data_IF_623231639987
#
_entry.id   IF_623231639987
#
_cell.length_a   1.000
_cell.length_b   1.000
_cell.length_c   1.000
_cell.angle_alpha   90.00
_cell.angle_beta   90.00
_cell.angle_gamma   90.00
#
_symmetry.space_group_name_H-M   'P 1'
#
loop_
_entity.id
_entity.type
_entity.pdbx_description
1 polymer ?
#
# COMPACT_ATOMS: atom_id res chain seq x y z
N UNK A 1 -0.54 -10.23 -14.85
CA UNK A 1 -0.07 -11.87 -15.50
C UNK A 1 -0.86 -11.08 -16.99
N UNK A 2 -0.18 -10.96 -18.13
CA UNK A 2 -0.63 -10.07 -19.52
C UNK A 2 -0.10 -11.29 -20.20
N UNK A 3 -1.23 -12.05 -20.52
CA UNK A 3 -1.06 -12.71 -22.08
C UNK A 3 -2.13 -12.02 -23.02
N UNK A 4 -0.80 -11.00 -24.01
CA UNK A 4 -2.00 -10.71 -25.27
C UNK A 4 -1.83 -11.91 -26.46
N UNK A 5 -2.57 -12.10 -26.60
CA UNK A 5 -2.78 -13.05 -27.83
C UNK A 5 -3.24 -12.28 -28.90
N UNK A 6 -2.11 -12.26 -29.88
CA UNK A 6 -2.24 -11.57 -31.53
C UNK A 6 -2.52 -12.21 -32.27
N UNK A 7 -3.75 -12.88 -33.03
CA UNK A 7 -3.93 -13.88 -33.89
C UNK A 7 -3.94 -12.76 -35.48
N UNK A 8 -3.34 -12.51 -36.29
CA UNK A 8 -3.05 -12.04 -37.64
C UNK A 8 -3.13 -13.23 -38.85
N UNK A 9 -4.41 -12.97 -39.51
CA UNK A 9 -5.02 -13.95 -40.64
C UNK A 9 -4.20 -13.98 -41.62
N UNK A 10 -4.19 -14.94 -42.17
CA UNK A 10 -3.45 -15.70 -43.27
C UNK A 10 -3.25 -14.87 -44.39
N UNK A 11 -2.24 -15.50 -45.06
CA UNK A 11 -1.71 -15.91 -46.37
C UNK A 11 -0.95 -17.13 -46.92
N UNK A 12 -1.52 -17.77 -47.74
CA UNK A 12 -1.27 -18.69 -48.41
C UNK A 12 -0.15 -18.43 -48.96
N UNK A 13 1.38 -19.60 -48.58
CA UNK A 13 2.38 -19.12 -49.74
C UNK A 13 3.25 -19.99 -48.90
N UNK A 14 3.58 -21.15 -49.65
CA UNK A 14 4.37 -22.40 -50.11
C UNK A 14 5.25 -23.35 -49.00
N UNK A 15 4.99 -24.44 -48.52
CA UNK A 15 6.03 -25.12 -47.04
C UNK A 15 7.17 -24.79 -48.11
N UNK A 16 7.98 -24.12 -46.77
CA UNK A 16 9.54 -24.16 -46.76
C UNK A 16 9.41 -25.62 -45.04
N UNK A 17 10.25 -26.52 -45.12
CA UNK A 17 10.68 -27.39 -43.81
C UNK A 17 10.86 -26.41 -42.88
N UNK A 18 10.21 -26.66 -41.63
CA UNK A 18 10.95 -25.91 -40.72
C UNK A 18 11.54 -26.44 -40.04
N UNK A 19 13.05 -26.00 -40.01
CA UNK A 19 14.20 -26.46 -39.22
C UNK A 19 13.97 -25.89 -37.65
N UNK A 20 13.94 -26.99 -37.16
CA UNK A 20 13.70 -26.98 -35.34
C UNK A 20 14.62 -25.83 -34.49
N UNK A 21 13.96 -24.63 -34.38
CA UNK A 21 14.76 -23.61 -33.88
C UNK A 21 15.63 -24.30 -32.12
N UNK A 22 16.31 -24.76 -32.13
CA UNK A 22 17.18 -25.27 -31.17
C UNK A 22 18.14 -24.66 -30.54
N UNK A 23 17.31 -23.19 -30.79
CA UNK A 23 18.56 -22.50 -29.52
C UNK A 23 18.43 -23.16 -27.75
N UNK A 24 19.63 -22.87 -27.56
CA UNK A 24 19.69 -23.40 -26.25
C UNK A 24 18.88 -22.21 -25.12
N UNK A 25 18.01 -23.11 -24.27
CA UNK A 25 17.45 -22.21 -23.63
C UNK A 25 18.15 -21.04 -22.99
N UNK A 26 17.72 -19.90 -23.28
CA UNK A 26 18.63 -18.67 -22.74
C UNK A 26 17.78 -18.95 -21.02
N UNK A 27 19.15 -19.17 -20.55
CA UNK A 27 18.98 -19.10 -18.81
C UNK A 27 18.57 -17.60 -18.42
N UNK A 28 17.63 -17.36 -17.67
CA UNK A 28 16.99 -16.31 -17.13
C UNK A 28 18.04 -15.09 -16.92
N UNK A 29 17.90 -13.75 -17.29
CA UNK A 29 19.23 -13.16 -17.24
C UNK A 29 19.01 -12.76 -15.76
N UNK A 30 20.03 -12.44 -14.85
CA UNK A 30 20.24 -12.77 -13.87
C UNK A 30 19.65 -10.70 -13.37
N UNK A 31 18.96 -10.99 -12.28
CA UNK A 31 18.79 -9.64 -11.91
C UNK A 31 19.66 -8.77 -11.52
N UNK A 32 19.74 -7.28 -12.56
CA UNK A 32 20.65 -6.35 -12.15
C UNK A 32 20.92 -5.87 -10.94
N UNK A 33 22.15 -5.85 -10.36
CA UNK A 33 23.13 -5.36 -8.89
C UNK A 33 22.09 -4.28 -8.74
N UNK A 34 21.89 -3.18 -9.36
CA UNK A 34 21.19 -1.54 -9.19
C UNK A 34 19.66 -2.54 -8.55
N UNK A 35 18.95 -3.36 -8.88
CA UNK A 35 18.21 -3.51 -8.50
C UNK A 35 18.06 -4.04 -7.42
N UNK A 36 18.94 -5.15 -6.79
CA UNK A 36 19.27 -5.54 -5.79
C UNK A 36 19.34 -4.32 -4.50
N UNK A 37 20.39 -4.06 -5.35
CA UNK A 37 20.93 -2.35 -4.07
C UNK A 37 19.63 -1.73 -3.48
N UNK A 38 18.63 -1.59 -4.29
CA UNK A 38 17.60 -0.62 -4.25
C UNK A 38 16.57 -1.33 -3.47
N UNK A 39 16.78 -2.83 -3.55
CA UNK A 39 16.10 -3.88 -2.99
C UNK A 39 15.77 -3.73 -1.40
N UNK A 40 17.65 -4.16 -1.30
CA UNK A 40 18.27 -4.14 0.18
C UNK A 40 18.17 -2.51 0.65
N UNK A 41 18.06 -1.79 0.16
CA UNK A 41 17.51 -0.08 0.57
C UNK A 41 16.39 -0.20 0.86
N UNK A 42 15.25 -0.37 0.36
CA UNK A 42 14.19 -0.60 0.75
C UNK A 42 13.82 -1.64 1.67
N UNK A 43 14.33 -2.65 1.91
CA UNK A 43 14.24 -3.79 2.74
C UNK A 43 14.67 -2.73 3.87
N UNK A 44 15.79 -2.56 4.19
CA UNK A 44 16.63 -1.99 5.52
C UNK A 44 15.73 -0.71 5.81
N UNK A 45 15.55 -0.16 5.00
CA UNK A 45 14.59 1.13 5.50
C UNK A 45 12.98 1.19 5.72
N UNK A 46 12.48 0.19 5.60
CA UNK A 46 11.47 -0.41 5.54
C UNK A 46 11.07 -0.97 6.83
N UNK A 47 12.33 -1.54 7.38
CA UNK A 47 12.67 -2.65 8.77
C UNK A 47 12.06 -1.37 9.84
N UNK A 48 12.96 0.02 9.51
CA UNK A 48 13.36 1.04 10.22
C UNK A 48 11.47 1.63 10.54
N UNK A 49 10.85 1.80 9.24
CA UNK A 49 9.94 2.43 9.77
C UNK A 49 8.43 1.71 10.44
N UNK A 50 8.76 0.50 9.94
CA UNK A 50 7.71 -0.18 9.83
C UNK A 50 7.84 -0.68 11.90
N UNK A 51 8.80 -0.61 12.49
CA UNK A 51 9.55 -0.66 13.70
C UNK A 51 8.39 0.56 14.01
N UNK A 52 8.97 1.39 13.68
CA UNK A 52 8.19 3.03 14.64
C UNK A 52 6.92 2.54 14.48
N UNK A 53 6.30 2.98 12.88
CA UNK A 53 4.74 1.88 12.99
C UNK A 53 3.88 1.20 13.80
N UNK A 54 4.75 0.03 13.93
CA UNK A 54 4.24 -1.34 14.71
C UNK A 54 4.06 -0.47 16.82
N UNK A 55 4.68 0.49 17.01
CA UNK A 55 5.14 0.80 17.94
C UNK A 55 4.06 2.11 18.72
N UNK A 56 3.94 2.86 17.40
CA UNK A 56 3.67 4.39 17.76
C UNK A 56 1.83 4.34 17.98
N UNK A 57 1.36 3.98 17.99
CA UNK A 57 -0.05 3.30 18.57
C UNK A 57 -0.18 3.88 19.86
N UNK A 58 0.68 2.73 20.43
CA UNK A 58 0.66 2.03 22.15
C UNK A 58 1.20 3.48 22.38
N UNK A 59 2.65 3.80 21.85
CA UNK A 59 3.73 4.72 22.72
C UNK A 59 2.45 5.91 22.64
N UNK A 60 1.83 6.62 22.02
CA UNK A 60 1.32 7.70 21.44
C UNK A 60 -0.20 7.91 22.98
N UNK A 61 -0.54 6.52 23.48
CA UNK A 61 -2.00 6.55 23.89
C UNK A 61 -1.50 6.17 25.24
N UNK A 62 -0.54 5.34 25.44
CA UNK A 62 -0.28 4.18 26.49
C UNK A 62 1.03 4.80 27.33
N UNK A 63 2.40 5.32 26.47
CA UNK A 63 3.39 5.99 26.98
C UNK A 63 3.43 7.51 26.94
N UNK A 64 2.35 8.27 26.23
CA UNK A 64 2.47 9.61 26.53
C UNK A 64 1.22 10.09 27.06
N UNK A 65 0.07 9.21 27.11
CA UNK A 65 -1.26 9.75 28.11
C UNK A 65 -1.30 10.55 26.76
N UNK A 66 -1.70 10.72 25.65
CA UNK A 66 -2.47 11.48 24.81
C UNK A 66 -4.13 10.91 24.57
N UNK A 67 -4.72 11.81 24.11
CA UNK A 67 -6.00 11.59 24.01
C UNK A 67 -6.58 10.34 22.67
N UNK A 68 -6.99 9.66 22.74
CA UNK A 68 -7.54 8.94 21.15
C UNK A 68 -7.99 9.95 20.11
N UNK A 69 -8.42 10.91 20.34
CA UNK A 69 -8.56 12.48 19.49
C UNK A 69 -6.72 12.73 18.87
N UNK A 70 -6.36 12.81 19.60
CA UNK A 70 -5.20 13.26 18.96
C UNK A 70 -4.28 12.41 18.26
N UNK A 71 -4.29 10.96 18.92
CA UNK A 71 -4.28 9.78 18.15
C UNK A 71 -4.66 9.84 16.94
N UNK A 72 -5.80 10.09 16.32
CA UNK A 72 -7.04 9.93 15.43
C UNK A 72 -6.44 11.22 14.29
N UNK A 73 -5.67 12.47 15.01
CA UNK A 73 -5.23 13.32 14.07
C UNK A 73 -3.52 12.16 13.52
N UNK A 74 -2.94 11.67 14.30
CA UNK A 74 -1.71 11.43 14.36
C UNK A 74 -1.97 10.19 12.96
N UNK A 75 -3.12 9.55 13.35
CA UNK A 75 -3.15 8.10 12.27
C UNK A 75 -3.15 8.89 11.04
N UNK A 76 -4.11 9.64 11.01
CA UNK A 76 -4.50 10.58 9.91
C UNK A 76 -3.63 11.21 9.08
N UNK A 77 -2.94 11.94 9.97
CA UNK A 77 -1.65 12.28 8.79
C UNK A 77 -0.58 11.46 8.53
N UNK A 78 -1.03 10.32 9.14
CA UNK A 78 0.24 9.63 8.37
C UNK A 78 -0.47 9.00 7.44
N UNK A 79 -1.85 8.31 6.91
CA UNK A 79 -2.47 8.05 6.06
C UNK A 79 -2.66 8.62 5.16
N UNK A 80 -2.79 10.47 5.44
CA UNK A 80 -3.20 11.53 4.48
C UNK A 80 -2.42 11.92 3.46
N UNK A 81 -1.35 12.24 4.48
CA UNK A 81 0.08 13.19 4.08
C UNK A 81 0.54 11.72 2.88
N UNK A 82 0.96 10.57 2.82
CA UNK A 82 1.52 10.13 2.42
C UNK A 82 1.12 9.67 0.78
N UNK A 83 -0.19 9.77 1.07
CA UNK A 83 -1.11 9.80 -0.18
C UNK A 83 -0.94 11.27 -1.03
N UNK A 84 -0.87 12.24 -0.18
CA UNK A 84 -0.95 13.95 -1.00
C UNK A 84 0.35 13.79 -1.78
N UNK A 85 1.25 13.52 -1.24
CA UNK A 85 2.96 13.12 -1.36
C UNK A 85 2.69 12.66 -2.53
N UNK A 86 2.46 11.16 -2.78
CA UNK A 86 2.73 10.07 -3.82
C UNK A 86 2.62 11.24 -5.36
N UNK A 87 1.31 11.89 -4.63
CA UNK A 87 0.31 12.34 -6.15
C UNK A 87 1.06 13.81 -6.47
N UNK A 88 1.53 14.06 -5.72
CA UNK A 88 3.07 15.12 -5.85
C UNK A 88 4.51 14.85 -6.23
N UNK A 89 4.63 13.69 -6.02
CA UNK A 89 5.87 13.24 -6.01
C UNK A 89 5.84 12.40 -7.74
N UNK A 90 4.91 11.66 -8.28
CA UNK A 90 5.22 11.64 -9.68
C UNK A 90 5.24 12.78 -10.31
N UNK A 91 4.92 13.94 -9.98
CA UNK A 91 5.17 14.97 -10.91
C UNK A 91 7.01 15.68 -10.78
N UNK A 92 6.94 15.76 -9.35
CA UNK A 92 8.72 16.30 -9.34
C UNK A 92 9.63 14.71 -10.26
N UNK A 93 9.08 13.96 -9.85
CA UNK A 93 10.05 12.45 -10.63
C UNK A 93 10.29 12.83 -12.38
N UNK A 94 8.63 13.02 -12.56
CA UNK A 94 9.25 13.34 -14.02
C UNK A 94 9.85 14.78 -14.88
N UNK A 95 9.84 15.90 -13.63
CA UNK A 95 11.03 16.65 -14.01
C UNK A 95 12.51 16.67 -13.53
N UNK A 96 12.99 15.68 -12.71
CA UNK A 96 14.04 15.48 -12.58
C UNK A 96 15.76 15.38 -13.08
N UNK A 97 14.96 14.59 -14.43
CA UNK A 97 15.92 14.04 -15.47
C UNK A 97 16.91 12.80 -14.67
N UNK A 98 17.89 13.21 -15.24
CA UNK A 98 19.15 12.44 -14.53
C UNK A 98 19.54 12.46 -12.89
N UNK A 99 19.13 12.75 -11.68
CA UNK A 99 18.89 13.54 -10.82
C UNK A 99 18.37 12.55 -9.53
N UNK A 100 17.34 11.30 -10.28
CA UNK A 100 17.11 10.29 -9.55
C UNK A 100 17.76 9.65 -8.04
N UNK A 101 18.64 8.93 -7.76
CA UNK A 101 19.54 9.04 -6.93
C UNK A 101 19.54 10.16 -5.92
N UNK A 102 19.73 11.52 -6.16
CA UNK A 102 19.85 12.52 -5.53
C UNK A 102 18.36 12.46 -4.91
N UNK A 103 17.57 13.16 -5.78
CA UNK A 103 16.07 13.00 -4.68
C UNK A 103 15.37 11.85 -3.99
N UNK A 104 15.64 10.57 -4.47
CA UNK A 104 15.62 9.34 -3.94
C UNK A 104 16.14 9.86 -2.20
N UNK A 105 17.69 10.05 -2.28
CA UNK A 105 18.45 10.30 -1.31
C UNK A 105 18.00 10.80 -0.15
N UNK A 106 17.66 12.22 -0.54
CA UNK A 106 16.97 13.39 0.22
C UNK A 106 15.76 12.85 0.95
N UNK A 107 14.58 12.03 0.38
CA UNK A 107 13.67 11.39 0.66
C UNK A 107 14.16 10.21 1.64
N UNK A 108 15.21 9.40 1.47
CA UNK A 108 15.46 8.28 2.33
C UNK A 108 16.28 9.25 3.38
N UNK A 109 16.97 9.96 3.19
CA UNK A 109 17.70 11.02 4.52
C UNK A 109 16.71 11.40 5.84
N UNK A 110 15.68 12.20 4.42
CA UNK A 110 14.67 13.01 5.57
C UNK A 110 13.92 12.04 6.15
N UNK A 111 13.91 10.78 6.25
CA UNK A 111 12.72 9.67 6.86
C UNK A 111 13.73 9.35 8.08
N UNK A 112 14.99 9.08 7.72
CA UNK A 112 16.19 8.72 8.42
C UNK A 112 16.48 9.65 9.84
N UNK A 113 16.45 11.14 9.35
CA UNK A 113 16.14 12.16 10.45
C UNK A 113 15.02 12.30 11.37
N UNK A 114 14.14 11.94 10.91
CA UNK A 114 12.73 11.88 11.20
C UNK A 114 12.98 10.80 12.93
N UNK A 115 13.78 9.91 12.34
CA UNK A 115 13.72 8.82 13.54
C UNK A 115 14.50 8.99 15.26
N UNK A 116 14.92 9.59 15.00
CA UNK A 116 16.17 10.50 16.21
C UNK A 116 15.48 11.55 16.81
N UNK A 117 14.16 12.09 16.21
CA UNK A 117 13.53 13.17 16.39
C UNK A 117 12.52 12.85 17.18
N UNK A 118 12.23 11.61 16.82
CA UNK A 118 10.71 11.04 17.60
C UNK A 118 11.08 10.80 19.14
N UNK A 119 12.58 10.59 20.04
CA UNK A 119 12.81 10.47 21.16
C UNK A 119 12.77 12.07 21.41
N UNK A 120 12.76 12.81 20.91
CA UNK A 120 12.51 14.20 21.51
C UNK A 120 10.74 14.81 21.18
N UNK A 121 10.25 14.14 20.75
CA UNK A 121 9.09 14.11 20.45
C UNK A 121 7.76 13.81 20.93
N UNK A 122 7.74 14.28 22.32
CA UNK A 122 6.64 14.67 23.60
C UNK A 122 5.42 14.73 23.78
N UNK A 123 5.21 15.54 22.14
CA UNK A 123 3.92 16.66 21.98
C UNK A 123 3.02 16.20 20.94
N UNK A 124 1.84 16.38 20.96
CA UNK A 124 1.04 15.99 20.06
C UNK A 124 1.37 17.08 17.97
N UNK A 125 2.16 18.80 18.56
CA UNK A 125 2.27 19.05 17.64
C UNK A 125 4.09 18.56 16.86
N UNK A 126 4.60 18.61 18.09
CA UNK A 126 6.02 17.82 17.42
C UNK A 126 5.87 16.66 16.84
N UNK A 127 5.26 15.35 17.19
CA UNK A 127 5.14 14.54 16.72
C UNK A 127 4.68 13.97 15.29
N UNK A 128 3.42 14.91 15.42
CA UNK A 128 2.60 15.36 13.96
C UNK A 128 3.56 16.23 13.19
N UNK A 129 4.45 17.13 13.25
CA UNK A 129 5.68 17.24 12.42
C UNK A 129 6.28 16.36 12.03
N UNK A 130 7.18 15.19 12.96
CA UNK A 130 7.90 14.39 12.56
C UNK A 130 7.68 13.16 11.55
N UNK A 131 5.97 13.18 12.35
CA UNK A 131 5.37 12.18 10.88
C UNK A 131 5.06 12.58 9.63
N UNK A 132 4.51 13.94 9.49
CA UNK A 132 4.13 14.22 8.15
C UNK A 132 5.61 14.38 7.81
N UNK A 133 6.72 15.23 7.95
CA UNK A 133 7.85 15.11 7.32
C UNK A 133 8.57 13.39 7.27
N UNK A 134 8.11 12.68 7.74
CA UNK A 134 8.60 11.33 7.66
C UNK A 134 7.90 10.90 6.83
N UNK A 135 6.20 11.05 5.99
CA UNK A 135 5.71 10.86 5.29
C UNK A 135 5.76 10.98 3.80
N UNK A 136 6.45 12.61 3.99
CA UNK A 136 6.73 13.73 2.86
C UNK A 136 7.97 12.84 2.57
N UNK A 137 9.36 12.20 3.25
CA UNK A 137 10.23 11.36 2.59
C UNK A 137 10.31 10.23 1.92
N UNK A 138 8.93 9.55 2.34
CA UNK A 138 8.38 8.63 2.28
C UNK A 138 7.76 8.44 0.75
N UNK A 139 7.17 9.47 0.55
CA UNK A 139 6.74 9.71 -0.81
C UNK A 139 7.29 10.19 -1.97
N UNK A 140 8.50 11.13 -1.55
CA UNK A 140 9.78 11.94 -2.34
C UNK A 140 10.41 10.60 -2.88
N UNK A 141 10.82 9.59 -2.23
CA UNK A 141 11.90 8.41 -2.93
C UNK A 141 11.11 7.55 -3.61
N UNK A 142 9.62 7.29 -3.55
CA UNK A 142 9.28 5.99 -4.26
C UNK A 142 8.98 6.27 -5.68
N UNK A 143 8.74 6.77 -6.22
CA UNK A 143 8.86 7.59 -7.95
C UNK A 143 10.24 7.51 -8.24
N UNK A 144 11.18 8.05 -7.60
CA UNK A 144 12.85 8.06 -8.35
C UNK A 144 12.98 6.78 -8.44
N UNK A 145 13.06 5.93 -7.06
CA UNK A 145 13.22 4.54 -6.88
C UNK A 145 12.90 3.76 -7.89
N UNK A 146 11.43 4.20 -8.22
CA UNK A 146 10.94 3.03 -9.21
C UNK A 146 11.76 3.24 -11.02
N UNK A 147 11.88 4.94 -11.03
CA UNK A 147 12.58 5.31 -12.51
C UNK A 147 13.69 4.62 -12.08
N UNK A 148 14.37 4.53 -11.06
CA UNK A 148 16.05 3.86 -11.04
C UNK A 148 15.68 2.28 -11.51
N UNK A 149 14.83 1.45 -10.82
CA UNK A 149 14.29 0.23 -11.37
C UNK A 149 14.31 0.10 -12.97
N UNK A 150 13.11 0.47 -13.43
CA UNK A 150 13.21 0.48 -14.69
C UNK A 150 14.16 0.95 -15.79
N UNK A 151 14.84 2.15 -15.36
CA UNK A 151 16.12 2.48 -16.06
C UNK A 151 17.21 1.44 -15.83
N UNK A 152 17.34 0.49 -15.04
CA UNK A 152 18.31 -0.24 -14.90
C UNK A 152 18.03 -1.83 -15.60
N UNK A 153 16.67 -2.18 -16.36
CA UNK A 153 16.45 -3.35 -16.23
C UNK A 153 15.57 -3.25 -18.24
N UNK A 154 15.86 -3.88 -18.74
CA UNK A 154 15.56 -4.17 -20.10
C UNK A 154 13.98 -4.46 -19.78
N UNK A 155 13.23 -3.90 -20.91
CA UNK A 155 11.56 -3.79 -21.08
C UNK A 155 11.19 -4.75 -20.24
N UNK A 156 11.80 -6.04 -21.29
CA UNK A 156 11.16 -7.78 -20.98
C UNK A 156 11.22 -8.58 -19.44
N UNK A 157 12.15 -7.69 -18.77
CA UNK A 157 12.85 -8.19 -17.32
C UNK A 157 11.84 -7.43 -16.74
N UNK A 158 11.43 -6.29 -16.62
CA UNK A 158 10.98 -5.34 -16.03
C UNK A 158 10.45 -5.59 -14.76
N UNK A 159 9.27 -6.62 -14.98
CA UNK A 159 8.42 -7.52 -14.34
C UNK A 159 8.72 -8.66 -13.40
N UNK A 160 10.03 -9.34 -13.67
CA UNK A 160 10.92 -9.80 -12.64
C UNK A 160 11.40 -8.92 -11.46
N UNK A 161 11.96 -7.82 -12.04
CA UNK A 161 12.80 -6.90 -11.14
C UNK A 161 12.11 -6.12 -10.52
N UNK A 162 10.86 -5.68 -10.46
CA UNK A 162 9.75 -4.97 -9.79
C UNK A 162 9.20 -6.25 -8.33
N UNK A 163 9.22 -7.46 -9.06
CA UNK A 163 8.32 -8.52 -8.33
C UNK A 163 10.17 -8.21 -6.98
N UNK A 164 11.02 -8.85 -7.52
CA UNK A 164 12.26 -9.39 -6.34
C UNK A 164 12.16 -7.76 -5.64
N UNK A 165 11.97 -6.38 -6.32
CA UNK A 165 12.35 -5.40 -5.32
C UNK A 165 11.07 -5.59 -4.20
N UNK A 166 10.21 -5.96 -5.01
CA UNK A 166 8.68 -5.69 -4.07
C UNK A 166 8.96 -6.94 -3.14
N UNK A 167 9.53 -8.57 -3.42
CA UNK A 167 9.79 -9.49 -2.55
C UNK A 167 10.50 -8.94 -1.38
N UNK A 168 11.54 -7.82 -1.43
CA UNK A 168 12.56 -7.51 -0.62
C UNK A 168 11.72 -6.02 0.80
N UNK A 169 10.83 -5.68 -0.21
CA UNK A 169 10.66 -4.33 0.45
C UNK A 169 8.94 -5.09 1.64
N UNK A 170 8.81 -6.01 1.03
CA UNK A 170 7.42 -6.88 1.68
C UNK A 170 8.27 -7.27 3.06
N UNK A 171 9.64 -8.14 3.40
CA UNK A 171 10.38 -8.88 3.93
C UNK A 171 10.68 -7.79 4.65
N UNK A 172 11.24 -6.50 4.09
CA UNK A 172 11.36 -5.43 5.37
C UNK A 172 10.30 -5.12 6.17
N UNK A 173 8.96 -4.80 5.84
CA UNK A 173 7.87 -4.59 6.30
C UNK A 173 7.44 -5.41 7.33
N UNK A 174 8.00 -7.05 7.30
CA UNK A 174 7.51 -8.37 8.13
C UNK A 174 8.71 -8.10 9.33
N UNK A 175 9.85 -7.77 9.15
CA UNK A 175 10.81 -7.96 9.86
C UNK A 175 10.78 -6.73 10.78
N UNK A 176 10.17 -5.59 10.36
CA UNK A 176 9.75 -4.41 11.44
C UNK A 176 9.26 -4.49 12.58
N UNK A 177 8.02 -5.15 12.64
CA UNK A 177 7.31 -5.65 13.62
C UNK A 177 7.93 -6.54 15.10
N UNK A 178 8.83 -7.61 13.77
CA UNK A 178 9.74 -8.53 14.62
C UNK A 178 10.52 -7.87 15.34
N UNK A 179 11.52 -6.88 14.65
CA UNK A 179 12.31 -6.65 15.63
C UNK A 179 11.79 -5.05 16.58
N UNK A 180 10.57 -4.79 16.32
CA UNK A 180 10.25 -3.89 17.54
C UNK A 180 9.77 -4.68 18.43
N UNK A 181 9.00 -5.76 18.35
CA UNK A 181 9.02 -7.10 19.39
C UNK A 181 10.09 -7.00 20.34
N UNK A 182 10.77 -7.63 19.60
CA UNK A 182 12.40 -8.17 20.41
C UNK A 182 12.82 -7.11 21.17
N UNK A 183 13.01 -5.82 20.45
CA UNK A 183 13.68 -4.61 21.17
C UNK A 183 12.93 -4.46 22.52
N UNK A 184 11.58 -4.59 22.35
CA UNK A 184 10.73 -3.97 23.40
C UNK A 184 10.54 -4.95 24.36
N UNK A 185 10.43 -6.55 24.15
CA UNK A 185 10.64 -7.87 25.37
C UNK A 185 12.21 -7.44 25.85
N UNK A 186 13.17 -7.08 25.38
CA UNK A 186 14.62 -6.78 25.82
C UNK A 186 14.72 -5.87 26.61
N UNK A 187 13.88 -4.83 26.90
CA UNK A 187 13.85 -3.45 27.10
C UNK A 187 13.22 -3.00 28.20
N UNK A 188 13.25 -2.04 29.51
CA UNK A 188 12.29 -1.87 30.49
C UNK A 188 11.80 -1.09 30.20
N UNK A 189 12.19 0.27 29.47
CA UNK A 189 11.35 1.75 28.45
C UNK A 189 11.55 1.47 27.15
N UNK A 190 11.23 0.44 26.42
CA UNK A 190 11.51 0.07 24.72
C UNK A 190 10.98 0.88 24.08
N UNK A 191 10.15 1.68 24.10
CA UNK A 191 9.74 2.90 23.36
C UNK A 191 11.27 3.74 22.73
N UNK A 192 11.65 4.08 23.38
CA UNK A 192 12.97 5.27 23.17
C UNK A 192 13.65 4.00 22.72
N UNK A 193 14.35 2.98 22.88
CA UNK A 193 14.96 1.73 22.05
C UNK A 193 14.58 1.23 20.91
N UNK A 194 13.52 1.16 20.54
CA UNK A 194 12.98 1.36 19.04
C UNK A 194 13.60 2.14 18.71
N UNK A 195 12.75 3.34 19.07
CA UNK A 195 13.36 4.26 17.78
C UNK A 195 14.55 5.09 17.77
N UNK A 196 15.81 4.26 18.78
CA UNK A 196 17.16 4.32 18.73
C UNK A 196 17.41 3.06 17.69
N UNK A 197 16.90 2.23 17.58
CA UNK A 197 17.68 0.97 17.17
C UNK A 197 16.85 1.14 15.47
N UNK A 198 15.77 1.73 15.23
CA UNK A 198 15.24 2.27 13.99
C UNK A 198 16.21 3.55 13.36
N UNK A 199 16.50 4.19 14.39
CA UNK A 199 17.54 5.38 13.93
C UNK A 199 18.56 4.84 13.45
N UNK A 200 19.19 3.74 14.20
CA UNK A 200 20.75 3.06 13.19
C UNK A 200 20.12 2.40 11.90
N UNK A 201 19.25 1.85 11.86
CA UNK A 201 18.47 1.11 10.70
C UNK A 201 18.42 2.09 9.21
N UNK A 202 17.81 2.62 9.99
CA UNK A 202 17.60 4.00 8.79
C UNK A 202 18.81 4.35 8.28
N UNK A 203 19.92 4.77 9.13
CA UNK A 203 21.28 5.74 8.71
C UNK A 203 21.99 4.38 7.76
N UNK A 204 21.83 3.32 8.61
CA UNK A 204 22.40 1.78 7.54
C UNK A 204 21.94 1.76 6.33
N UNK A 205 20.44 2.25 6.06
CA UNK A 205 19.69 2.12 4.48
C UNK A 205 20.18 3.20 3.65
N UNK A 206 20.52 4.37 4.22
CA UNK A 206 21.01 5.57 3.41
C UNK A 206 22.43 5.49 3.26
N UNK A 207 23.38 4.47 4.43
CA UNK A 207 24.83 4.20 4.22
C UNK A 207 24.58 3.41 2.52
N UNK A 208 23.71 2.30 2.79
CA UNK A 208 23.68 1.45 1.45
C UNK A 208 23.31 1.80 0.08
N UNK A 209 22.48 2.74 0.09
CA UNK A 209 21.74 3.69 -1.08
C UNK A 209 23.34 4.65 -1.82
N UNK A 210 23.93 4.84 -1.05
CA UNK A 210 25.10 6.24 -0.58
C UNK A 210 26.18 5.34 -1.71
N UNK A 211 27.11 3.77 -1.01
CA UNK A 211 27.77 3.27 -1.42
C UNK A 211 27.72 2.04 -2.73
N UNK A 212 26.18 1.39 -2.72
CA UNK A 212 25.83 0.46 -3.84
C UNK A 212 25.29 0.93 -4.67
N UNK A 213 23.93 2.01 -4.71
CA UNK A 213 23.60 2.13 -5.98
C UNK A 213 24.39 3.32 -6.60
N UNK A 214 24.62 3.08 -7.70
CA UNK A 214 25.41 3.99 -9.06
C UNK A 214 24.84 5.68 -9.05
N UNK A 215 25.34 6.44 -8.89
CA UNK A 215 25.02 7.65 -9.47
C UNK A 215 24.54 7.87 -10.75
N UNK A 216 25.20 6.69 -11.93
CA UNK A 216 24.77 7.21 -13.23
C UNK A 216 24.03 5.71 -13.55
N UNK A 217 23.12 5.53 -13.90
CA UNK A 217 22.11 4.16 -14.90
C UNK A 217 22.61 3.91 -15.55
N UNK A 218 23.55 3.14 -16.47
CA UNK A 218 23.62 2.83 -17.56
C UNK A 218 22.24 1.71 -18.12
N UNK A 219 22.10 2.66 -18.87
CA UNK A 219 20.97 2.17 -19.79
C UNK A 219 21.02 0.94 -20.65
N UNK A 220 20.29 -0.34 -21.01
CA UNK A 220 20.50 -1.25 -21.50
C UNK A 220 21.25 -0.94 -22.91
N UNK A 221 22.21 -1.19 -23.95
CA UNK A 221 22.10 -0.85 -24.79
C UNK A 221 21.13 -0.54 -26.70
N UNK A 222 19.91 -1.78 -25.88
CA UNK A 222 19.32 -1.70 -26.44
C UNK A 222 17.99 -0.90 -26.86
N UNK A 223 18.03 -0.67 -25.70
CA UNK A 223 16.63 0.83 -25.14
C UNK A 223 17.40 1.70 -25.59
N UNK A 224 18.45 2.37 -26.33
CA UNK A 224 18.76 3.40 -26.86
C UNK A 224 18.89 3.35 -28.15
N UNK A 225 18.66 2.09 -29.08
CA UNK A 225 18.28 2.21 -30.03
C UNK A 225 16.64 2.50 -30.34
N UNK A 226 15.88 1.93 -30.03
CA UNK A 226 14.76 2.49 -29.78
C UNK A 226 14.51 3.97 -30.05
N UNK A 227 13.58 4.19 -31.11
CA UNK A 227 13.36 6.08 -31.15
C UNK A 227 12.62 6.09 -29.63
N UNK A 228 12.62 7.38 -29.20
CA UNK A 228 12.10 7.47 -27.98
C UNK A 228 10.50 7.33 -28.14
N UNK A 229 9.82 6.61 -27.41
CA UNK A 229 8.12 6.44 -27.16
C UNK A 229 8.18 7.80 -27.16
N UNK A 230 6.50 8.29 -28.47
CA UNK A 230 5.90 9.50 -28.25
C UNK A 230 5.96 10.12 -26.82
N UNK A 231 6.40 11.29 -26.50
CA UNK A 231 6.43 11.89 -25.46
C UNK A 231 4.96 11.56 -24.52
N UNK A 232 5.01 11.03 -23.44
CA UNK A 232 3.67 11.17 -22.84
C UNK A 232 3.25 11.81 -22.73
N UNK A 233 2.08 12.18 -23.88
CA UNK A 233 0.92 13.46 -23.34
C UNK A 233 1.18 13.80 -21.97
N UNK A 234 0.96 15.15 -21.87
CA UNK A 234 1.76 15.75 -20.67
C UNK A 234 0.83 15.57 -19.89
N UNK A 235 1.79 15.11 -18.43
CA UNK A 235 0.89 13.81 -17.44
C UNK A 235 -0.19 14.73 -16.60
N UNK A 236 -1.65 14.01 -16.85
CA UNK A 236 -2.73 14.63 -17.22
C UNK A 236 -2.66 15.55 -15.79
N UNK A 237 -3.22 16.93 -16.12
CA UNK A 237 -3.87 18.22 -15.13
C UNK A 237 -4.22 17.62 -14.15
N UNK A 238 -4.73 18.00 -12.52
CA UNK A 238 -5.10 17.48 -12.16
C UNK A 238 -7.16 17.56 -12.62
N UNK A 239 -7.16 18.78 -13.40
CA UNK A 239 -8.14 18.89 -14.35
C UNK A 239 -9.05 17.94 -14.94
N UNK A 240 -8.34 16.93 -15.67
CA UNK A 240 -8.24 16.05 -16.35
C UNK A 240 -7.99 15.20 -15.98
N UNK A 241 -7.59 14.57 -14.74
CA UNK A 241 -7.51 13.23 -13.87
C UNK A 241 -9.78 13.59 -13.18
N UNK A 242 -9.90 15.44 -12.58
CA UNK A 242 -11.16 15.11 -11.96
C UNK A 242 -11.94 14.99 -13.13
N UNK A 243 -12.05 15.46 -14.26
CA UNK A 243 -12.80 15.10 -15.69
C UNK A 243 -12.93 14.11 -16.03
N UNK A 244 -12.48 12.85 -15.43
CA UNK A 244 -12.84 11.50 -15.45
C UNK A 244 -14.05 10.89 -14.42
N UNK A 245 -14.23 11.82 -13.37
CA UNK A 245 -15.52 11.49 -12.33
C UNK A 245 -16.85 11.90 -13.56
N UNK A 246 -16.58 12.48 -14.78
CA UNK A 246 -17.56 12.54 -15.47
C UNK A 246 -18.22 11.12 -16.25
N UNK A 247 -17.11 10.12 -16.27
CA UNK A 247 -17.39 8.53 -16.16
C UNK A 247 -18.32 8.12 -15.17
N UNK A 248 -19.79 7.61 -14.99
CA UNK A 248 -20.53 7.51 -14.01
C UNK A 248 -20.41 6.11 -13.71
N UNK A 249 -19.38 5.08 -13.90
CA UNK A 249 -18.98 3.89 -13.36
C UNK A 249 -17.86 4.59 -12.28
N UNK A 250 -17.24 5.12 -12.99
CA UNK A 250 -15.16 5.94 -12.02
C UNK A 250 -16.20 6.28 -10.97
N UNK A 251 -17.44 7.47 -11.13
CA UNK A 251 -18.40 8.21 -10.13
C UNK A 251 -18.19 7.17 -9.19
N UNK A 252 -19.48 6.24 -9.10
CA UNK A 252 -20.38 5.49 -8.09
C UNK A 252 -18.87 4.73 -7.78
N UNK A 253 -17.73 4.24 -8.00
CA UNK A 253 -16.89 3.32 -7.69
C UNK A 253 -15.98 3.85 -6.72
N UNK A 254 -16.01 5.44 -6.73
CA UNK A 254 -14.69 6.45 -6.53
C UNK A 254 -15.99 7.10 -5.10
N UNK A 255 -17.26 6.84 -4.99
CA UNK A 255 -18.01 7.54 -4.11
C UNK A 255 -18.32 6.31 -2.75
N UNK A 256 -18.65 5.17 -3.76
CA UNK A 256 -18.33 3.28 -2.84
C UNK A 256 -16.91 3.55 -1.83
N UNK A 257 -16.02 3.43 -2.71
CA UNK A 257 -14.70 3.53 -2.32
C UNK A 257 -14.30 4.90 -1.00
N UNK A 258 -14.73 6.06 -0.85
CA UNK A 258 -14.79 6.85 -0.26
C UNK A 258 -16.03 6.35 1.19
N UNK A 259 -17.11 6.29 0.70
CA UNK A 259 -18.12 5.64 1.54
C UNK A 259 -17.70 4.65 2.70
N UNK A 260 -16.89 3.49 2.13
CA UNK A 260 -16.86 2.62 2.97
C UNK A 260 -15.24 2.67 3.57
N UNK A 261 -14.43 3.40 3.05
CA UNK A 261 -13.37 4.21 3.68
C UNK A 261 -13.60 5.02 5.02
N UNK A 262 -14.71 5.61 4.73
CA UNK A 262 -14.73 6.80 5.58
C UNK A 262 -15.17 5.76 7.18
N UNK A 263 -16.02 4.78 6.81
CA UNK A 263 -16.53 4.07 7.75
C UNK A 263 -15.60 2.86 8.63
N UNK A 264 -14.47 2.77 7.44
CA UNK A 264 -13.19 1.61 8.09
C UNK A 264 -12.53 2.33 8.77
N UNK A 265 -12.40 1.92 10.36
CA UNK A 265 -11.39 2.17 11.56
C UNK A 265 -9.71 1.45 10.63
N UNK A 266 -9.06 2.01 11.30
CA UNK A 266 -7.70 2.31 10.86
C UNK A 266 -7.05 1.63 11.60
N UNK A 267 -6.32 0.30 11.27
CA UNK A 267 -5.66 -0.91 11.83
C UNK A 267 -5.12 -0.62 13.73
N UNK A 268 -4.58 1.00 13.54
CA UNK A 268 -3.97 1.38 14.54
C UNK A 268 -4.77 1.19 15.74
N UNK A 269 -6.37 1.93 15.65
CA UNK A 269 -7.23 1.72 16.62
C UNK A 269 -7.86 -0.08 17.00
N UNK A 270 -8.03 -0.39 15.83
CA UNK A 270 -8.56 -2.18 16.05
C UNK A 270 -7.41 -2.49 16.72
N UNK A 271 -6.18 -2.12 16.75
CA UNK A 271 -5.00 -3.13 17.23
C UNK A 271 -5.00 -2.42 18.95
N UNK A 272 -5.40 -0.98 19.07
CA UNK A 272 -5.25 -0.31 20.64
C UNK A 272 -6.50 -1.29 21.36
N UNK A 273 -7.89 -1.58 20.73
CA UNK A 273 -9.18 -2.02 21.07
C UNK A 273 -8.24 -3.32 21.50
N UNK A 274 -8.15 -4.17 20.28
CA UNK A 274 -7.76 -5.58 21.05
C UNK A 274 -6.50 -5.80 22.28
N UNK A 275 -5.65 -4.66 21.92
CA UNK A 275 -4.50 -5.04 23.50
C UNK A 275 -5.21 -4.58 24.85
N UNK A 276 -6.04 -3.70 24.43
CA UNK A 276 -7.20 -3.79 25.70
C UNK A 276 -8.04 -4.13 26.15
N UNK A 277 -8.78 -4.52 25.47
CA UNK A 277 -9.99 -6.15 25.56
C UNK A 277 -9.02 -7.35 25.84
N UNK A 278 -8.38 -7.49 25.59
CA UNK A 278 -7.31 -8.61 25.14
C UNK A 278 -6.26 -8.71 26.34
N UNK A 279 -6.35 -7.81 26.73
CA UNK A 279 -5.19 -7.39 28.42
C UNK A 279 -3.89 -8.12 27.97
N UNK A 280 -3.20 -7.92 26.58
CA UNK A 280 -2.24 -8.23 26.27
C UNK A 280 -1.47 -7.13 26.51
N UNK A 281 -0.05 -8.03 26.72
CA UNK A 281 1.30 -7.15 27.35
C UNK A 281 1.65 -6.21 26.44
N UNK A 282 2.24 -5.14 26.66
CA UNK A 282 2.43 -4.05 25.52
C UNK A 282 3.25 -4.55 24.68
N UNK A 283 5.01 -5.59 25.20
CA UNK A 283 5.63 -5.80 23.96
C UNK A 283 4.59 -7.04 23.03
N UNK A 284 4.05 -7.34 23.40
CA UNK A 284 3.17 -7.93 22.14
C UNK A 284 2.25 -7.41 20.78
N UNK A 285 2.49 -5.84 21.28
CA UNK A 285 1.40 -4.88 20.48
C UNK A 285 1.83 -4.98 18.75
N UNK A 286 3.36 -5.17 18.68
CA UNK A 286 3.72 -4.82 17.61
C UNK A 286 3.51 -6.62 17.04
N UNK A 287 3.24 -7.43 16.98
CA UNK A 287 2.45 -8.46 16.37
C UNK A 287 1.53 -8.75 15.56
N UNK A 288 0.60 -7.80 16.31
CA UNK A 288 -0.99 -7.60 15.88
C UNK A 288 -0.80 -7.22 14.33
N UNK A 289 0.24 -6.02 13.63
CA UNK A 289 -0.02 -5.61 12.22
C UNK A 289 0.62 -6.97 11.87
N UNK A 290 1.71 -7.34 12.53
CA UNK A 290 2.31 -8.15 11.68
C UNK A 290 1.38 -9.81 11.45
N UNK A 291 0.59 -10.33 12.35
CA UNK A 291 -0.43 -10.58 12.28
C UNK A 291 -1.21 -10.59 11.10
N UNK A 292 -2.07 -9.69 10.93
CA UNK A 292 -3.01 -9.26 9.91
C UNK A 292 -2.34 -9.30 8.46
N UNK A 293 -0.89 -8.83 8.54
CA UNK A 293 0.20 -8.92 7.27
C UNK A 293 0.27 -10.37 6.86
N UNK A 294 -0.04 -11.43 7.97
CA UNK A 294 0.72 -12.72 7.56
C UNK A 294 -0.80 -13.73 6.93
N UNK A 295 -1.48 -13.17 7.39
CA UNK A 295 -2.95 -14.16 6.92
C UNK A 295 -3.52 -12.99 5.60
N UNK A 296 -2.76 -11.46 5.39
CA UNK A 296 -3.44 -11.03 4.25
C UNK A 296 -2.17 -11.74 2.67
N UNK A 297 -1.02 -11.81 3.02
CA UNK A 297 -0.05 -12.83 2.30
C UNK A 297 -0.39 -14.65 2.08
N UNK A 298 -0.96 -15.00 3.32
CA UNK A 298 -1.59 -16.19 2.80
C UNK A 298 -2.61 -16.72 2.17
N UNK A 299 -3.71 -15.48 2.06
CA UNK A 299 -4.91 -15.26 1.46
C UNK A 299 -4.72 -14.16 -0.09
N UNK A 300 -3.60 -13.53 0.10
CA UNK A 300 -3.78 -12.62 -1.17
C UNK A 300 -4.09 -13.34 -2.26
N UNK A 301 -3.34 -14.32 -2.94
CA UNK A 301 -3.05 -15.53 -3.87
C UNK A 301 -4.83 -15.80 -4.14
N UNK A 302 -4.91 -16.63 -3.04
CA UNK A 302 -6.78 -17.26 -3.63
C UNK A 302 -7.57 -16.42 -3.74
N UNK A 303 -7.56 -15.37 -2.87
CA UNK A 303 -8.50 -13.99 -3.06
C UNK A 303 -8.96 -13.79 -3.83
N UNK A 304 -7.11 -13.18 -4.70
CA UNK A 304 -6.87 -13.07 -5.90
C UNK A 304 -7.42 -13.78 -7.22
N UNK A 305 -7.35 -15.02 -7.15
CA UNK A 305 -7.75 -16.00 -8.06
C UNK A 305 -9.10 -15.85 -8.03
N UNK A 306 -9.77 -15.31 -7.04
CA UNK A 306 -11.37 -16.19 -6.86
C UNK A 306 -11.75 -14.95 -7.26
N UNK A 307 -11.18 -13.52 -7.51
CA UNK A 307 -11.71 -12.25 -8.05
C UNK A 307 -11.74 -12.18 -9.27
N UNK A 308 -10.80 -13.31 -10.21
CA UNK A 308 -10.89 -13.74 -11.42
C UNK A 308 -12.14 -14.24 -11.98
N UNK A 309 -12.50 -15.08 -11.14
CA UNK A 309 -13.91 -15.89 -11.40
C UNK A 309 -15.23 -15.24 -10.40
N UNK A 310 -15.14 -14.55 -9.95
CA UNK A 310 -16.48 -13.64 -9.23
C UNK A 310 -16.61 -12.10 -9.55
N UNK A 311 -17.29 -11.55 -9.55
CA UNK A 311 -17.04 -10.07 -9.74
C UNK A 311 -16.60 -9.73 -8.89
N UNK A 312 -15.59 -8.78 -9.07
CA UNK A 312 -14.71 -7.98 -8.69
C UNK A 312 -15.47 -7.27 -7.29
N UNK A 313 -16.63 -6.87 -7.98
CA UNK A 313 -17.27 -5.50 -7.01
C UNK A 313 -18.00 -6.56 -5.35
N UNK A 314 -18.46 -7.72 -6.10
CA UNK A 314 -19.11 -8.41 -5.05
C UNK A 314 -17.80 -8.81 -4.03
N UNK A 315 -16.68 -9.35 -4.51
CA UNK A 315 -15.80 -9.61 -3.33
C UNK A 315 -15.44 -8.71 -2.37
N UNK A 316 -15.38 -7.06 -3.27
CA UNK A 316 -15.05 -5.98 -2.74
C UNK A 316 -15.81 -5.53 -1.19
N UNK A 317 -17.03 -5.90 -2.07
CA UNK A 317 -18.59 -6.00 -0.65
C UNK A 317 -18.23 -6.96 0.36
N UNK A 318 -18.10 -7.94 0.01
CA UNK A 318 -17.82 -9.34 0.73
C UNK A 318 -16.97 -9.01 1.79
N UNK A 319 -15.49 -8.48 1.17
CA UNK A 319 -14.21 -7.97 2.16
C UNK A 319 -14.97 -7.25 3.60
N UNK A 320 -15.63 -6.14 2.64
CA UNK A 320 -16.45 -5.18 4.35
C UNK A 320 -17.41 -5.82 4.96
N UNK A 321 -18.01 -6.99 4.28
CA UNK A 321 -18.98 -8.10 5.21
C UNK A 321 -17.69 -8.65 6.56
N UNK A 322 -16.42 -9.20 5.87
CA UNK A 322 -16.14 -9.63 7.07
C UNK A 322 -15.19 -8.96 7.81
N UNK A 323 -15.07 -7.80 7.90
CA UNK A 323 -14.65 -6.92 8.16
C UNK A 323 -15.45 -6.37 9.33
N UNK A 324 -16.91 -6.22 9.20
CA UNK A 324 -18.02 -6.19 9.70
C UNK A 324 -18.22 -7.58 10.93
N UNK A 325 -17.77 -8.63 10.64
CA UNK A 325 -17.17 -10.00 11.46
C UNK A 325 -16.44 -9.53 12.25
N UNK A 326 -15.01 -9.19 11.87
CA UNK A 326 -14.32 -8.78 12.83
C UNK A 326 -14.58 -7.56 13.76
N UNK A 327 -15.18 -6.72 13.54
CA UNK A 327 -15.80 -5.54 14.68
C UNK A 327 -16.87 -6.64 15.26
N UNK A 328 -17.92 -7.11 15.04
CA UNK A 328 -18.78 -7.90 15.96
C UNK A 328 -18.04 -8.93 16.52
N UNK A 329 -16.55 -9.32 16.39
CA UNK A 329 -16.00 -10.24 17.28
C UNK A 329 -15.31 -9.24 18.37
N UNK A 330 -14.87 -8.48 18.07
CA UNK A 330 -14.54 -7.27 18.70
C UNK A 330 -15.26 -6.88 20.16
N UNK A 331 -16.46 -6.28 19.61
CA UNK A 331 -17.67 -5.91 20.40
C UNK A 331 -18.20 -7.44 21.39
N UNK A 332 -17.96 -8.99 21.08
CA UNK A 332 -18.32 -9.76 21.98
C UNK A 332 -17.28 -9.82 22.99
N UNK A 333 -18.76 -10.72 23.52
CA UNK A 333 -18.18 -11.33 25.34
C UNK A 333 -16.66 -12.07 24.92
N UNK A 334 -16.49 -12.50 23.62
CA UNK A 334 -15.48 -13.86 23.50
C UNK A 334 -14.22 -12.88 23.52
N UNK A 335 -13.57 -13.71 24.62
CA UNK A 335 -11.79 -12.87 24.86
C UNK A 335 -10.96 -13.58 24.50
N UNK A 336 -9.72 -12.90 25.17
CA UNK A 336 -8.50 -13.82 24.62
C UNK A 336 -7.47 -14.00 23.85
N UNK A 337 -6.49 -14.95 23.49
CA UNK A 337 -5.62 -14.99 22.27
C UNK A 337 -6.78 -15.31 21.30
N UNK A 338 -7.60 -16.06 21.58
CA UNK A 338 -7.66 -17.17 20.03
C UNK A 338 -8.96 -16.12 19.43
N UNK A 339 -9.49 -15.45 20.37
CA UNK A 339 -10.48 -13.74 19.84
C UNK A 339 -9.34 -13.24 19.00
N UNK A 340 -8.47 -12.79 19.29
CA UNK A 340 -7.74 -12.28 19.28
C UNK A 340 -7.08 -12.37 17.73
N UNK A 341 -6.37 -13.81 17.80
CA UNK A 341 -6.11 -14.16 16.15
C UNK A 341 -7.53 -14.38 15.29
N UNK A 342 -8.59 -15.05 15.93
CA UNK A 342 -10.04 -14.81 14.99
C UNK A 342 -9.93 -13.22 14.29
N UNK A 343 -10.03 -12.25 15.14
CA UNK A 343 -9.73 -10.86 14.16
C UNK A 343 -8.82 -10.91 13.40
N UNK A 344 -7.60 -11.20 13.69
CA UNK A 344 -6.34 -10.74 12.85
C UNK A 344 -6.67 -11.65 11.03
N UNK A 345 -7.03 -12.69 11.59
CA UNK A 345 -7.68 -13.20 10.44
C UNK A 345 -8.78 -13.12 8.97
N UNK A 346 -9.33 -12.24 10.05
CA UNK A 346 -10.86 -11.85 9.29
C UNK A 346 -10.39 -10.24 9.05
N UNK A 347 -9.43 -9.95 9.76
CA UNK A 347 -8.82 -8.32 9.25
C UNK A 347 -8.01 -8.99 7.78
N UNK A 348 -7.12 -9.48 8.05
CA UNK A 348 -6.14 -10.04 7.23
C UNK A 348 -7.11 -10.41 5.64
N UNK A 349 -8.21 -11.22 5.88
CA UNK A 349 -9.06 -11.63 4.79
C UNK A 349 -9.96 -10.42 4.12
N UNK A 350 -10.27 -9.11 5.04
CA UNK A 350 -10.33 -7.96 4.39
C UNK A 350 -9.74 -7.61 3.46
N UNK A 351 -8.34 -7.46 4.06
CA UNK A 351 -7.30 -6.72 3.20
C UNK A 351 -7.06 -7.53 1.75
N UNK A 352 -7.19 -8.72 1.81
CA UNK A 352 -6.43 -9.55 0.52
C UNK A 352 -8.09 -9.64 -0.20
N UNK A 353 -9.33 -9.48 0.45
CA UNK A 353 -10.41 -9.18 -0.58
C UNK A 353 -11.16 -8.04 -1.28
N UNK A 354 -9.79 -6.86 -0.23
CA UNK A 354 -10.40 -5.57 -0.86
C UNK A 354 -9.31 -4.57 -1.66
N UNK A 355 -7.93 -4.75 -1.54
CA UNK A 355 -6.72 -3.88 -1.57
C UNK A 355 -6.42 -4.03 -3.44
N UNK A 356 -6.44 -5.32 -3.94
CA UNK A 356 -5.85 -5.52 -5.22
C UNK A 356 -6.95 -4.99 -5.71
N UNK A 357 -8.18 -5.81 -5.27
CA UNK A 357 -9.27 -5.62 -6.20
C UNK A 357 -9.96 -4.61 -6.42
N UNK A 358 -9.64 -3.43 -5.50
CA UNK A 358 -10.57 -2.14 -6.08
C UNK A 358 -9.55 -1.21 -7.31
N UNK A 359 -8.65 -1.96 -6.56
CA UNK A 359 -7.47 -1.22 -8.27
C UNK A 359 -7.59 -2.23 -9.63
N UNK A 360 -7.80 -3.31 -9.52
CA UNK A 360 -8.54 -4.06 -10.94
C UNK A 360 -9.83 -4.09 -11.23
N UNK A 361 -10.46 -3.46 -10.32
CA UNK A 361 -12.21 -2.86 -10.70
C UNK A 361 -11.80 -1.30 -10.99
N UNK A 362 -11.03 -0.53 -10.71
CA UNK A 362 -10.91 1.21 -11.65
C UNK A 362 -10.50 0.95 -12.83
N UNK A 363 -9.17 0.29 -13.05
CA UNK A 363 -9.04 -0.50 -13.85
C UNK A 363 -9.50 -1.11 -15.26
N UNK A 364 -10.64 -1.26 -15.24
CA UNK A 364 -11.55 -2.11 -15.73
C UNK A 364 -12.50 -1.08 -16.30
N UNK A 365 -12.52 0.03 -15.72
CA UNK A 365 -13.58 1.18 -15.94
C UNK A 365 -13.12 2.57 -16.59
N UNK A 366 -11.63 2.44 -16.95
CA UNK A 366 -10.83 3.60 -17.03
C UNK A 366 -9.87 3.17 -18.41
N UNK A 367 -9.95 3.98 -19.45
CA UNK A 367 -9.30 4.13 -20.67
C UNK A 367 -7.78 3.62 -20.40
N UNK A 368 -7.13 2.95 -21.40
CA UNK A 368 -5.48 2.82 -20.94
C UNK A 368 -4.56 3.57 -20.57
N UNK A 369 -5.09 4.86 -21.58
CA UNK A 369 -4.01 5.83 -21.15
C UNK A 369 -3.97 6.77 -20.43
N UNK A 370 -5.48 6.90 -19.15
CA UNK A 370 -6.17 7.19 -18.48
C UNK A 370 -5.78 6.41 -16.48
N UNK A 371 -5.43 5.12 -16.89
CA UNK A 371 -5.36 4.32 -15.77
C UNK A 371 -4.71 4.48 -14.18
N UNK A 372 -3.51 5.73 -14.44
CA UNK A 372 -2.65 5.97 -13.99
C UNK A 372 -3.71 7.52 -13.06
N UNK A 373 -4.22 8.31 -13.58
CA UNK A 373 -5.25 9.14 -13.55
C UNK A 373 -6.17 8.59 -12.75
N UNK A 374 -7.06 7.88 -12.50
CA UNK A 374 -8.01 7.02 -12.35
C UNK A 374 -7.60 5.96 -10.78
N UNK A 375 -6.83 5.06 -10.96
CA UNK A 375 -6.23 4.95 -9.76
C UNK A 375 -6.09 6.56 -8.82
N UNK A 376 -5.28 7.23 -9.09
CA UNK A 376 -4.68 7.87 -8.15
C UNK A 376 -6.35 8.66 -6.99
N UNK A 377 -7.24 8.86 -8.43
CA UNK A 377 -8.73 9.67 -7.85
C UNK A 377 -9.19 8.89 -6.94
N UNK A 378 -9.22 7.45 -7.27
CA UNK A 378 -9.71 6.75 -6.31
C UNK A 378 -9.00 6.30 -5.20
N UNK A 379 -7.62 6.55 -5.41
CA UNK A 379 -7.15 6.55 -4.28
C UNK A 379 -6.71 7.45 -3.11
N UNK A 380 -7.06 8.53 -3.91
CA UNK A 380 -6.58 9.64 -3.02
C UNK A 380 -8.04 9.95 -2.49
N UNK A 381 -9.39 9.26 -3.23
CA UNK A 381 -10.86 9.84 -2.13
C UNK A 381 -10.67 8.57 -1.32
N UNK A 382 -10.44 7.67 -1.65
CA UNK A 382 -10.20 6.52 0.53
C UNK A 382 -9.24 6.98 0.77
N UNK A 383 -8.19 7.68 0.40
CA UNK A 383 -7.02 8.36 1.74
C UNK A 383 -7.93 9.26 2.79
N UNK A 384 -8.15 10.02 1.82
CA UNK A 384 -9.19 11.42 2.65
C UNK A 384 -10.26 11.08 3.47
N UNK A 385 -10.93 9.93 2.47
CA UNK A 385 -11.98 9.60 3.60
C UNK A 385 -11.39 8.72 4.99
N UNK A 386 -10.44 7.71 4.45
CA UNK A 386 -10.00 7.24 5.81
C UNK A 386 -9.27 8.35 6.75
N UNK A 387 -8.89 9.22 6.70
CA UNK A 387 -8.16 10.52 7.30
C UNK A 387 -9.61 10.95 7.91
N UNK A 388 -10.61 11.05 7.39
CA UNK A 388 -11.70 11.90 8.23
C UNK A 388 -12.51 10.55 9.03
N UNK A 389 -12.23 9.01 9.02
CA UNK A 389 -12.70 8.32 10.01
C UNK A 389 -11.74 8.40 10.90
N UNK A 390 -10.50 8.34 11.05
CA UNK A 390 -9.31 8.24 11.79
C UNK A 390 -9.95 9.66 12.99
N UNK A 391 -10.02 10.73 12.17
CA UNK A 391 -10.33 11.83 13.47
C UNK A 391 -11.46 11.53 13.95
N UNK A 392 -12.87 11.37 13.38
CA UNK A 392 -13.83 11.01 13.82
C UNK A 392 -14.17 9.47 14.61
N UNK A 393 -13.70 8.56 14.50
CA UNK A 393 -13.04 7.82 15.60
C UNK A 393 -12.50 7.92 16.81
N UNK A 394 -11.57 8.54 16.36
CA UNK A 394 -10.69 9.24 17.52
C UNK A 394 -11.05 10.14 18.18
N UNK A 395 -12.13 10.88 18.35
CA UNK A 395 -13.08 11.78 18.47
C UNK A 395 -14.45 10.84 19.19
N UNK A 396 -14.96 10.04 19.21
CA UNK A 396 -15.68 9.33 18.94
C UNK A 396 -15.79 8.21 20.56
N UNK A 397 -13.93 7.95 20.37
CA UNK A 397 -13.19 7.47 21.08
C UNK A 397 -13.33 8.19 22.51
N UNK A 398 -12.69 9.49 21.95
CA UNK A 398 -12.52 9.89 23.48
C UNK A 398 -13.59 10.56 23.92
N UNK A 399 -15.37 10.43 23.87
CA UNK A 399 -16.20 11.10 24.16
C UNK A 399 -17.08 9.77 25.40
N UNK A 400 -16.90 8.52 23.97
CA UNK A 400 -17.93 7.87 24.18
C UNK A 400 -17.53 6.51 24.56
N UNK A 401 -16.09 6.25 24.61
CA UNK A 401 -15.35 4.87 24.72
C UNK A 401 -15.30 3.88 24.03
N UNK A 402 -13.86 3.20 23.71
CA UNK A 402 -13.64 2.82 22.66
C UNK A 402 -14.68 1.76 21.78
N UNK A 403 -15.41 0.71 22.69
CA UNK A 403 -16.50 0.03 22.02
C UNK A 403 -17.74 0.66 21.69
N UNK A 404 -18.43 1.81 22.39
CA UNK A 404 -19.49 2.20 21.60
C UNK A 404 -18.86 2.89 20.60
N UNK A 405 -17.63 3.28 20.02
CA UNK A 405 -17.36 4.27 19.06
C UNK A 405 -17.16 3.47 17.76
N UNK A 406 -16.61 1.69 18.28
CA UNK A 406 -16.70 0.35 17.35
C UNK A 406 -18.26 0.20 16.69
N UNK A 407 -19.02 0.28 17.73
CA UNK A 407 -20.21 0.10 17.33
C UNK A 407 -21.16 0.80 16.38
N UNK A 408 -20.90 2.09 16.76
CA UNK A 408 -21.51 3.09 16.01
C UNK A 408 -20.81 3.29 14.79
N UNK A 409 -19.46 2.83 14.36
CA UNK A 409 -18.70 2.68 13.04
C UNK A 409 -18.89 1.60 12.63
N UNK A 410 -19.13 0.65 13.30
CA UNK A 410 -19.76 -0.57 12.44
C UNK A 410 -21.21 -0.91 12.30
N UNK A 411 -22.09 -0.09 12.63
CA UNK A 411 -23.02 -0.08 12.09
C UNK A 411 -23.60 1.16 11.10
N UNK A 412 -22.44 2.02 10.85
CA UNK A 412 -22.32 2.95 9.75
C UNK A 412 -21.81 1.95 8.94
N UNK A 413 -20.74 0.92 9.04
CA UNK A 413 -20.19 0.49 7.70
C UNK A 413 -21.37 -0.70 7.28
N UNK A 414 -21.95 -1.50 7.98
CA UNK A 414 -23.17 -2.15 7.42
C UNK A 414 -24.17 -1.35 6.66
N UNK A 415 -24.31 -0.04 6.59
CA UNK A 415 -25.56 0.84 6.14
C UNK A 415 -24.25 1.30 4.89
N UNK A 416 -23.52 1.54 4.82
CA UNK A 416 -22.43 2.08 4.06
C UNK A 416 -22.27 0.99 2.74
N UNK A 417 -21.97 -0.13 3.73
CA UNK A 417 -22.03 -1.90 2.32
C UNK A 417 -23.17 -1.81 1.97
N UNK A 418 -24.52 -1.97 2.91
CA UNK A 418 -25.76 -2.17 2.01
C UNK A 418 -26.04 -1.02 0.90
N UNK A 419 -25.54 0.62 0.96
CA UNK A 419 -25.77 1.37 0.27
C UNK A 419 -25.02 1.09 -0.84
N UNK A 420 -23.60 0.47 -0.69
CA UNK A 420 -23.07 0.79 -1.90
C UNK A 420 -23.08 -0.32 -2.95
N UNK A 421 -23.87 -1.46 -2.13
CA UNK A 421 -24.52 -2.96 -2.77
C UNK A 421 -25.51 -2.31 -3.48
N UNK A 422 -26.12 -1.31 -3.36
CA UNK A 422 -27.32 -0.66 -4.61
C UNK A 422 -26.58 -0.12 -5.34
N UNK A 423 -25.88 0.55 -4.78
CA UNK A 423 -25.03 2.01 -6.04
C UNK A 423 -24.35 0.79 -6.94
N UNK A 424 -23.98 -0.49 -6.68
CA UNK A 424 -22.81 -0.83 -7.80
C UNK A 424 -24.20 -2.07 -8.56
N UNK A 425 -25.05 -2.54 -7.90
CA UNK A 425 -25.87 -3.46 -8.81
C UNK A 425 -26.25 -3.38 -10.13
N UNK A 426 -26.38 -1.72 -10.40
CA UNK A 426 -26.58 -1.50 -11.98
C UNK A 426 -25.23 -1.49 -13.42
N UNK A 427 -24.15 -2.00 -12.71
CA UNK A 427 -22.62 -2.01 -13.50
C UNK A 427 -22.67 -3.19 -13.80
N UNK A 428 -23.39 -4.49 -13.16
CA UNK A 428 -22.56 -5.83 -13.71
C UNK A 428 -23.00 -6.90 -14.87
N UNK A 429 -23.36 -5.88 -15.90
CA UNK A 429 -23.76 -6.02 -17.48
C UNK A 429 -22.75 -5.58 -18.13
N UNK A 430 -21.73 -6.30 -18.84
CA UNK A 430 -20.69 -6.70 -19.67
C UNK A 430 -20.42 -7.46 -19.94
N UNK A 431 -21.02 -8.85 -20.47
CA UNK A 431 -20.37 -9.97 -20.70
C UNK A 431 -19.59 -9.22 -21.60
N UNK A 432 -18.41 -10.16 -21.87
CA UNK A 432 -17.30 -10.24 -22.77
C UNK A 432 -18.42 -10.78 -24.27
N UNK A 433 -18.82 -10.18 -25.56
CA UNK A 433 -19.43 -10.76 -26.57
C UNK A 433 -18.89 -11.24 -27.23
N UNK A 434 -18.55 -12.63 -27.46
CA UNK A 434 -18.32 -13.53 -27.72
C UNK A 434 -19.53 -13.73 -28.99
N UNK A 435 -18.81 -13.14 -30.06
CA UNK A 435 -19.57 -13.56 -31.17
C UNK A 435 -20.06 -12.40 -31.95
N UNK A 436 -19.59 -12.11 -33.26
CA UNK A 436 -19.90 -11.39 -34.44
C UNK A 436 -18.91 -11.95 -35.16
N UNK A 437 -18.74 -13.28 -35.61
CA UNK A 437 -18.01 -14.05 -36.76
C UNK A 437 -18.57 -15.11 -37.34
N UNK A 438 -19.61 -14.61 -37.33
CA UNK A 438 -20.39 -15.57 -39.12
C UNK A 438 -21.40 -15.12 -39.75
N UNK A 439 -21.13 -14.14 -40.94
CA UNK A 439 -21.87 -13.65 -42.16
C UNK A 439 -20.81 -13.46 -43.37
#
# INVERSE_FOLDING_TARGET
MYLADSRSTGSRGTEAAAVPDTRPGRRPAAVPSTVLALGAVSLITDVSSEMVTAVLPLYVVAGLGLSPLGFGLLDGINNGVGALVRLAGGHLADRGGRRHKVVAGLGYGLSALCKPLLLLAHTLPVLSAVLAVDRTGKGLRTAPRDAMISLATEPAQRGRAFGVHRAMDTTGALLGPLLAFAVLRATVDGYDAVFAVSGCVAVLGVLVLVLFVPRRIDTPADAVRRPPPPEPDRPPALRDAIGLLRLPELRRLTVCAALLGLTTVSDSFLYLLLQREGDLPAHLFPLLPLGTAAFFLLLAVPLGALADRVSRRRLFLAGHGVLLLGYGLVLSPWHGVPAVIAVLVLHGTFYAATDGVLAAATAGVVPARHQGAGQALVGTGQALARFACSLAFGAAWSLWGGRTALAVTAAALAVSAVVSAFVLRGTDEVPATTDEVSA
#
